data_IF_010352080824
#
_entry.id   IF_010352080824
#
_cell.length_a   1.000
_cell.length_b   1.000
_cell.length_c   1.000
_cell.angle_alpha   90.00
_cell.angle_beta   90.00
_cell.angle_gamma   90.00
#
_symmetry.space_group_name_H-M   'P 1'
#
loop_
_entity.id
_entity.type
_entity.pdbx_description
1 polymer ?
#
# COMPACT_ATOMS: atom_id res chain seq x y z
N UNK A 1 -18.01 -26.72 -36.77
CA UNK A 1 -18.92 -26.94 -38.19
C UNK A 1 -19.60 -28.10 -37.34
N UNK A 2 -20.58 -27.29 -37.22
CA UNK A 2 -21.78 -28.45 -36.80
C UNK A 2 -22.16 -28.54 -38.15
N UNK A 3 -22.01 -30.54 -38.13
CA UNK A 3 -22.00 -31.21 -40.11
C UNK A 3 -24.13 -30.66 -40.04
N UNK A 4 -24.17 -30.43 -41.40
CA UNK A 4 -25.79 -30.92 -41.68
C UNK A 4 -26.68 -32.00 -41.70
N UNK A 5 -25.92 -33.10 -41.76
CA UNK A 5 -26.23 -34.33 -42.28
C UNK A 5 -25.25 -35.21 -41.42
N UNK A 6 -26.07 -35.84 -40.69
CA UNK A 6 -25.33 -37.25 -39.56
C UNK A 6 -25.98 -38.52 -40.34
N UNK A 7 -24.88 -39.69 -39.83
CA UNK A 7 -25.33 -41.05 -40.94
C UNK A 7 -25.74 -41.48 -39.59
N UNK A 8 -27.41 -42.52 -40.21
CA UNK A 8 -27.67 -43.17 -39.30
C UNK A 8 -27.48 -44.64 -40.22
N UNK A 9 -27.32 -45.74 -39.21
CA UNK A 9 -26.91 -47.22 -39.84
C UNK A 9 -28.20 -47.38 -40.32
N UNK A 10 -28.30 -48.22 -41.53
CA UNK A 10 -29.62 -48.98 -41.82
C UNK A 10 -30.13 -49.67 -41.27
N UNK A 11 -30.08 -50.01 -40.04
CA UNK A 11 -30.63 -50.62 -39.11
C UNK A 11 -30.97 -50.20 -37.90
N UNK A 12 -30.70 -48.97 -37.92
CA UNK A 12 -31.31 -48.10 -36.99
C UNK A 12 -32.75 -47.63 -37.28
N UNK A 13 -33.29 -48.49 -36.33
CA UNK A 13 -35.28 -47.61 -36.41
C UNK A 13 -35.19 -46.70 -35.03
N UNK A 14 -35.83 -45.27 -35.42
CA UNK A 14 -35.63 -44.30 -34.63
C UNK A 14 -37.04 -45.03 -33.33
N UNK A 15 -38.19 -45.53 -33.74
CA UNK A 15 -39.01 -45.85 -32.82
C UNK A 15 -38.92 -46.84 -31.54
N UNK A 16 -38.09 -47.73 -32.29
CA UNK A 16 -37.54 -49.20 -31.27
C UNK A 16 -36.05 -48.52 -30.46
N UNK A 17 -35.20 -47.90 -31.21
CA UNK A 17 -33.99 -47.59 -30.51
C UNK A 17 -34.19 -45.84 -29.90
N UNK A 18 -34.93 -44.93 -30.36
CA UNK A 18 -35.04 -43.64 -29.60
C UNK A 18 -34.17 -42.54 -30.21
N UNK A 19 -32.88 -42.86 -29.49
CA UNK A 19 -31.56 -42.39 -30.10
C UNK A 19 -30.38 -43.13 -30.68
N UNK A 20 -29.49 -42.22 -31.50
CA UNK A 20 -28.17 -43.24 -32.02
C UNK A 20 -27.48 -43.66 -30.90
N UNK A 21 -27.35 -42.75 -29.92
CA UNK A 21 -26.53 -42.83 -28.66
C UNK A 21 -27.29 -44.15 -27.98
N UNK A 22 -28.22 -44.00 -27.91
CA UNK A 22 -29.12 -45.58 -27.38
C UNK A 22 -28.75 -47.05 -28.33
N UNK A 23 -28.70 -46.84 -29.75
CA UNK A 23 -28.36 -47.65 -30.29
C UNK A 23 -27.42 -48.69 -30.45
N UNK A 24 -26.33 -47.22 -29.89
CA UNK A 24 -24.77 -47.78 -29.81
C UNK A 24 -24.34 -47.93 -28.39
N UNK A 25 -25.49 -48.06 -27.77
CA UNK A 25 -25.15 -48.18 -25.63
C UNK A 25 -24.29 -47.25 -25.13
N UNK A 26 -24.63 -46.31 -25.62
CA UNK A 26 -23.62 -44.89 -24.96
C UNK A 26 -24.50 -43.50 -24.87
N UNK A 27 -24.31 -43.15 -23.40
CA UNK A 27 -24.57 -42.27 -22.98
C UNK A 27 -24.50 -41.05 -23.55
N UNK A 28 -25.59 -39.99 -23.70
CA UNK A 28 -25.18 -38.50 -24.23
C UNK A 28 -24.30 -37.99 -24.05
N UNK A 29 -24.05 -38.14 -22.58
CA UNK A 29 -22.90 -37.23 -21.99
C UNK A 29 -21.86 -37.93 -21.85
N UNK A 30 -21.40 -39.05 -22.70
CA UNK A 30 -20.31 -39.85 -22.59
C UNK A 30 -19.65 -39.69 -21.02
N UNK A 31 -18.27 -39.83 -20.94
CA UNK A 31 -17.60 -40.33 -19.82
C UNK A 31 -17.89 -39.57 -18.53
N UNK A 32 -18.55 -38.10 -18.55
CA UNK A 32 -18.81 -37.71 -17.73
C UNK A 32 -20.06 -37.74 -16.96
N UNK A 33 -20.83 -38.92 -17.55
CA UNK A 33 -21.81 -39.89 -16.79
C UNK A 33 -21.17 -41.14 -16.48
N UNK A 34 -19.97 -41.68 -16.48
CA UNK A 34 -19.74 -42.63 -15.56
C UNK A 34 -20.58 -42.90 -14.20
N UNK A 35 -20.68 -41.95 -13.94
CA UNK A 35 -20.75 -42.29 -12.33
C UNK A 35 -22.58 -42.01 -12.11
N UNK A 36 -23.04 -41.83 -13.13
CA UNK A 36 -24.65 -41.10 -13.18
C UNK A 36 -25.41 -42.33 -12.25
N UNK A 37 -25.11 -43.46 -12.28
CA UNK A 37 -25.65 -44.00 -11.29
C UNK A 37 -25.95 -44.09 -9.99
N UNK A 38 -24.65 -42.98 -9.36
CA UNK A 38 -24.93 -43.09 -8.11
C UNK A 38 -24.95 -41.43 -7.51
N UNK A 39 -25.90 -40.62 -8.77
CA UNK A 39 -26.68 -39.53 -8.99
C UNK A 39 -25.35 -38.50 -8.95
N UNK A 40 -24.02 -38.72 -9.86
CA UNK A 40 -22.61 -37.71 -9.96
C UNK A 40 -22.63 -37.54 -11.20
N UNK A 41 -22.58 -36.65 -11.38
CA UNK A 41 -22.17 -35.43 -12.75
C UNK A 41 -20.94 -35.38 -13.07
N UNK A 42 -20.23 -35.49 -13.81
CA UNK A 42 -18.10 -34.82 -13.62
C UNK A 42 -18.85 -33.79 -14.44
N UNK A 43 -18.15 -32.35 -14.19
CA UNK A 43 -18.65 -30.95 -14.91
C UNK A 43 -17.87 -30.18 -14.75
N UNK A 44 -17.74 -29.24 -15.93
CA UNK A 44 -16.17 -28.49 -15.59
C UNK A 44 -16.61 -27.36 -14.80
N UNK A 45 -15.79 -27.26 -13.37
CA UNK A 45 -16.79 -26.42 -12.77
C UNK A 45 -15.70 -24.93 -12.72
N UNK A 46 -15.73 -23.64 -13.14
CA UNK A 46 -14.72 -22.26 -12.65
C UNK A 46 -15.19 -21.98 -11.30
N UNK A 47 -13.63 -22.26 -10.23
CA UNK A 47 -14.16 -21.30 -8.74
C UNK A 47 -14.90 -20.21 -8.74
N UNK A 48 -15.75 -19.77 -7.64
CA UNK A 48 -15.94 -18.23 -7.95
C UNK A 48 -15.79 -17.29 -7.17
N UNK A 49 -14.61 -17.85 -6.43
CA UNK A 49 -14.01 -16.81 -5.52
C UNK A 49 -12.63 -17.68 -4.86
N UNK A 50 -11.97 -16.62 -5.04
CA UNK A 50 -10.30 -17.38 -4.04
C UNK A 50 -10.73 -18.33 -2.87
N UNK A 51 -9.89 -19.29 -3.13
CA UNK A 51 -10.20 -20.19 -1.54
C UNK A 51 -8.41 -20.87 -0.84
N UNK A 52 -8.32 -20.91 0.40
CA UNK A 52 -7.95 -21.44 0.66
C UNK A 52 -7.51 -22.92 0.39
N UNK A 53 -6.89 -24.15 0.53
CA UNK A 53 -7.24 -25.25 0.56
C UNK A 53 -6.79 -26.14 1.85
N UNK A 54 -7.61 -26.69 2.45
CA UNK A 54 -7.79 -26.68 4.25
C UNK A 54 -6.73 -28.39 4.34
N UNK A 55 -6.03 -28.62 3.23
CA UNK A 55 -5.40 -30.01 3.18
C UNK A 55 -3.50 -28.96 3.39
N UNK A 56 -3.60 -28.26 2.38
CA UNK A 56 -1.75 -27.90 2.02
C UNK A 56 -1.86 -26.45 2.15
N UNK A 57 -2.79 -25.87 2.93
CA UNK A 57 -3.16 -23.76 2.85
C UNK A 57 -2.17 -23.33 1.67
N UNK A 58 -2.27 -24.07 0.68
CA UNK A 58 -2.06 -23.25 -0.65
C UNK A 58 -3.55 -22.30 -1.40
N UNK A 59 -3.25 -21.16 -1.79
CA UNK A 59 -3.87 -20.23 -2.37
C UNK A 59 -4.71 -20.86 -3.68
N UNK A 60 -5.58 -20.84 -3.56
CA UNK A 60 -6.36 -21.24 -5.38
C UNK A 60 -7.45 -19.95 -5.77
N UNK A 61 -6.67 -19.33 -7.12
CA UNK A 61 -7.39 -18.32 -7.68
C UNK A 61 -8.49 -18.63 -7.81
N UNK A 62 -9.46 -17.29 -8.14
CA UNK A 62 -11.14 -17.11 -8.96
C UNK A 62 -10.66 -17.86 -10.25
N UNK A 63 -11.93 -18.41 -11.31
CA UNK A 63 -11.26 -18.79 -12.70
C UNK A 63 -10.76 -19.83 -12.28
N UNK A 64 -9.95 -20.61 -11.51
CA UNK A 64 -9.26 -21.73 -11.82
C UNK A 64 -10.52 -22.98 -11.73
N UNK A 65 -10.04 -24.18 -12.96
CA UNK A 65 -11.33 -25.00 -13.69
C UNK A 65 -10.91 -26.18 -13.10
N UNK A 66 -11.78 -26.75 -12.56
CA UNK A 66 -11.67 -28.54 -12.10
C UNK A 66 -12.79 -29.44 -13.09
N UNK A 67 -12.22 -30.80 -12.90
CA UNK A 67 -13.52 -32.04 -13.17
C UNK A 67 -14.32 -31.76 -11.84
N UNK A 68 -15.04 -31.14 -11.63
CA UNK A 68 -15.93 -31.62 -10.32
C UNK A 68 -17.11 -32.77 -10.57
N UNK A 69 -17.21 -33.57 -9.37
CA UNK A 69 -17.79 -33.83 -9.35
C UNK A 69 -19.42 -33.47 -8.71
N UNK A 70 -20.39 -33.10 -9.55
CA UNK A 70 -21.96 -32.60 -9.54
C UNK A 70 -22.79 -33.09 -8.84
N UNK A 71 -23.30 -33.21 -7.45
CA UNK A 71 -24.79 -34.31 -7.22
C UNK A 71 -25.48 -33.03 -6.60
N UNK A 72 -26.73 -33.42 -6.51
CA UNK A 72 -27.75 -32.97 -5.44
C UNK A 72 -27.61 -33.34 -4.11
N UNK A 73 -27.75 -32.64 -3.08
CA UNK A 73 -27.65 -32.73 -1.72
C UNK A 73 -29.07 -32.25 -1.07
N UNK A 74 -29.64 -31.40 -1.65
CA UNK A 74 -31.20 -31.11 -0.93
C UNK A 74 -31.67 -29.79 -1.77
N UNK A 75 -32.72 -29.25 -1.28
CA UNK A 75 -33.66 -28.22 -2.10
C UNK A 75 -34.09 -27.56 -1.31
N UNK A 76 -33.73 -25.83 -1.57
CA UNK A 76 -34.39 -24.92 -0.89
C UNK A 76 -35.44 -24.81 -1.92
N UNK A 77 -36.93 -24.74 -1.41
CA UNK A 77 -38.40 -24.80 -1.68
C UNK A 77 -38.24 -25.83 -3.17
N UNK A 78 -38.47 -25.13 -3.97
CA UNK A 78 -38.17 -25.89 -5.69
C UNK A 78 -37.07 -26.01 -6.09
N UNK A 79 -35.96 -25.31 -5.69
CA UNK A 79 -34.67 -24.81 -6.60
C UNK A 79 -33.77 -26.05 -5.72
N UNK A 80 -32.95 -26.68 -6.23
CA UNK A 80 -32.09 -27.89 -6.07
C UNK A 80 -30.40 -27.53 -5.61
N UNK A 81 -30.54 -27.78 -4.64
CA UNK A 81 -28.70 -27.45 -3.83
C UNK A 81 -28.11 -28.52 -4.78
N UNK A 82 -26.80 -28.19 -5.15
CA UNK A 82 -25.74 -28.84 -5.85
C UNK A 82 -24.82 -28.87 -5.04
N UNK A 83 -24.26 -29.93 -4.96
CA UNK A 83 -22.64 -29.80 -4.36
C UNK A 83 -21.82 -30.12 -5.58
N UNK A 84 -20.51 -29.16 -5.41
CA UNK A 84 -19.64 -29.82 -6.68
C UNK A 84 -18.18 -30.45 -5.70
N UNK A 85 -17.69 -31.61 -5.53
CA UNK A 85 -16.43 -32.04 -4.91
C UNK A 85 -15.06 -32.10 -6.01
N UNK A 86 -14.69 -31.21 -5.69
CA UNK A 86 -13.08 -30.97 -6.21
C UNK A 86 -11.70 -31.48 -5.40
N UNK A 87 -10.91 -31.43 -6.66
CA UNK A 87 -9.98 -32.27 -6.24
C UNK A 87 -8.75 -31.64 -6.09
N UNK A 88 -8.39 -31.00 -5.26
CA UNK A 88 -7.20 -29.86 -4.77
C UNK A 88 -5.52 -29.89 -5.98
N UNK A 89 -4.94 -29.59 -6.97
CA UNK A 89 -4.23 -29.66 -7.98
C UNK A 89 -2.69 -29.81 -7.52
N UNK A 90 -2.69 -29.36 -6.06
CA UNK A 90 -1.62 -29.35 -5.45
C UNK A 90 -0.89 -30.09 -4.32
N UNK A 91 -2.27 -30.50 -3.36
CA UNK A 91 -2.08 -31.88 -2.57
C UNK A 91 -3.20 -33.25 -2.95
N UNK A 92 -4.26 -32.93 -4.44
CA UNK A 92 -5.32 -33.95 -4.24
C UNK A 92 -6.47 -33.94 -3.22
N UNK A 93 -5.86 -32.90 -2.04
CA UNK A 93 -7.09 -33.44 -1.24
C UNK A 93 -8.72 -33.00 -1.51
N UNK A 94 -9.51 -33.72 -1.35
CA UNK A 94 -10.99 -32.90 -1.49
C UNK A 94 -11.63 -31.68 -1.02
N UNK A 95 -12.28 -31.05 -1.77
CA UNK A 95 -13.10 -30.15 -1.12
C UNK A 95 -14.47 -29.47 -2.00
N UNK A 96 -15.18 -29.35 -1.04
CA UNK A 96 -17.00 -29.62 -1.30
C UNK A 96 -17.40 -27.77 -1.67
N UNK A 97 -17.93 -27.29 -2.03
CA UNK A 97 -18.61 -26.23 -2.22
C UNK A 97 -20.08 -26.27 -2.92
N UNK A 98 -20.80 -25.68 -2.11
CA UNK A 98 -22.64 -25.99 -2.46
C UNK A 98 -22.67 -24.57 -2.99
N UNK A 99 -24.16 -24.89 -3.57
CA UNK A 99 -24.88 -23.42 -4.22
C UNK A 99 -25.91 -23.19 -3.10
N UNK A 100 -26.02 -21.89 -2.43
CA UNK A 100 -26.81 -21.93 -1.50
C UNK A 100 -28.03 -20.89 -2.53
N UNK A 101 -29.07 -20.82 -2.68
CA UNK A 101 -30.22 -20.36 -3.77
C UNK A 101 -31.20 -18.75 -2.38
N UNK A 102 -30.70 -18.98 -1.32
CA UNK A 102 -30.87 -17.82 -0.23
C UNK A 102 -30.70 -16.40 -0.60
N UNK A 103 -29.05 -16.89 -0.53
CA UNK A 103 -28.14 -15.74 -0.69
C UNK A 103 -27.49 -15.53 -1.91
N UNK A 104 -27.82 -16.34 -2.85
CA UNK A 104 -27.61 -16.20 -4.15
C UNK A 104 -26.29 -16.25 -4.12
N UNK A 105 -25.50 -17.15 -3.16
CA UNK A 105 -23.82 -17.23 -3.31
C UNK A 105 -23.49 -18.51 -3.63
N UNK A 106 -22.13 -18.85 -3.39
CA UNK A 106 -22.19 -20.24 -3.19
C UNK A 106 -20.81 -20.24 -1.59
N UNK A 107 -21.26 -21.55 -1.35
CA UNK A 107 -20.49 -21.64 0.16
C UNK A 107 -19.16 -22.41 0.69
N UNK A 108 -18.52 -22.75 0.67
CA UNK A 108 -17.33 -23.78 1.23
C UNK A 108 -17.93 -24.65 2.50
N UNK A 109 -18.25 -25.67 1.97
CA UNK A 109 -18.70 -26.44 3.29
C UNK A 109 -17.51 -27.31 4.34
N UNK A 110 -16.56 -28.18 2.98
CA UNK A 110 -15.64 -28.78 3.40
C UNK A 110 -14.38 -28.87 2.59
N UNK A 111 -13.14 -29.31 3.67
CA UNK A 111 -11.96 -28.88 2.72
C UNK A 111 -11.29 -28.05 2.11
N UNK A 112 -11.92 -26.68 2.29
CA UNK A 112 -11.29 -25.01 1.84
C UNK A 112 -12.33 -24.11 2.97
N UNK A 113 -11.49 -22.76 2.83
CA UNK A 113 -11.43 -21.58 3.31
C UNK A 113 -12.06 -20.79 2.11
N UNK A 114 -12.76 -20.07 2.16
CA UNK A 114 -13.06 -19.02 1.49
C UNK A 114 -12.22 -17.72 1.71
N UNK A 115 -11.54 -17.18 0.93
CA UNK A 115 -10.52 -15.88 1.36
C UNK A 115 -11.60 -14.34 1.11
N UNK A 116 -11.68 -13.92 2.84
CA UNK A 116 -12.86 -12.32 2.91
C UNK A 116 -12.28 -11.60 2.04
N UNK A 117 -12.36 -10.77 0.93
CA UNK A 117 -12.57 -9.57 0.38
C UNK A 117 -12.68 -8.63 0.82
N UNK A 118 -13.84 -8.56 1.22
CA UNK A 118 -14.67 -7.82 1.87
C UNK A 118 -14.05 -7.40 3.10
N UNK A 119 -13.14 -6.52 3.30
CA UNK A 119 -12.68 -5.73 4.40
C UNK A 119 -13.74 -4.88 5.09
N UNK A 120 -14.72 -5.47 5.94
CA UNK A 120 -15.39 -4.59 6.30
C UNK A 120 -14.35 -3.84 7.79
N UNK A 121 -14.45 -2.23 7.72
CA UNK A 121 -13.72 -1.88 8.97
C UNK A 121 -14.50 -2.00 10.36
N UNK A 122 -15.82 -1.96 10.27
CA UNK A 122 -16.25 -2.36 11.65
C UNK A 122 -16.52 -2.93 12.30
N UNK A 123 -16.37 -4.51 11.53
CA UNK A 123 -16.76 -5.89 12.42
C UNK A 123 -15.33 -6.41 12.57
N UNK A 124 -13.76 -5.63 12.07
CA UNK A 124 -12.71 -6.17 12.16
C UNK A 124 -11.78 -5.18 12.95
N UNK A 125 -12.52 -3.88 14.01
CA UNK A 125 -11.83 -3.12 14.80
C UNK A 125 -10.95 -2.32 13.78
N UNK A 126 -11.11 -1.98 12.62
CA UNK A 126 -10.62 -0.39 11.79
C UNK A 126 -11.61 0.73 12.42
N UNK A 127 -10.42 1.35 12.82
CA UNK A 127 -11.29 2.83 12.63
C UNK A 127 -11.93 3.43 11.24
N UNK A 128 -12.62 3.28 10.57
CA UNK A 128 -13.32 3.77 9.54
C UNK A 128 -12.52 5.02 9.55
N UNK A 129 -11.91 5.24 8.30
CA UNK A 129 -11.55 6.85 7.99
C UNK A 129 -12.59 7.80 7.75
N UNK A 130 -13.93 7.45 8.73
CA UNK A 130 -14.84 8.68 8.81
C UNK A 130 -14.73 9.40 10.75
N UNK A 131 -14.90 10.42 10.35
CA UNK A 131 -14.45 11.09 12.30
C UNK A 131 -14.62 10.19 12.76
N UNK A 132 -13.83 10.41 13.71
CA UNK A 132 -13.77 9.77 15.41
C UNK A 132 -14.94 10.74 16.07
N UNK A 133 -15.53 11.73 15.88
CA UNK A 133 -16.88 12.11 15.70
C UNK A 133 -18.48 11.72 15.47
N UNK A 134 -18.55 10.00 14.81
CA UNK A 134 -19.43 9.33 15.21
C UNK A 134 -19.66 9.16 16.68
N UNK A 135 -19.70 9.73 17.78
CA UNK A 135 -19.62 9.55 19.08
C UNK A 135 -21.17 9.56 19.47
N UNK A 136 -21.98 10.08 18.64
CA UNK A 136 -23.72 9.87 18.82
C UNK A 136 -24.09 10.26 17.63
N UNK A 137 -24.41 9.32 16.83
CA UNK A 137 -25.32 8.91 15.66
C UNK A 137 -26.82 9.67 16.99
N UNK A 138 -27.60 10.70 16.65
CA UNK A 138 -28.31 11.46 16.85
C UNK A 138 -29.52 10.14 17.02
N UNK A 139 -30.45 9.95 18.64
CA UNK A 139 -30.92 8.95 18.84
C UNK A 139 -32.15 9.48 17.92
N UNK A 140 -32.50 10.82 17.60
CA UNK A 140 -33.08 11.40 17.06
C UNK A 140 -33.41 11.86 15.18
N UNK A 141 -33.91 11.23 14.64
CA UNK A 141 -34.67 11.15 13.11
C UNK A 141 -34.48 12.53 12.74
N UNK A 142 -34.90 13.66 13.40
CA UNK A 142 -34.82 14.95 12.75
C UNK A 142 -33.93 15.30 12.43
N UNK A 143 -32.86 15.09 13.60
CA UNK A 143 -31.31 16.04 14.22
C UNK A 143 -30.33 15.22 12.97
N UNK A 144 -30.49 13.73 12.79
CA UNK A 144 -29.78 13.07 11.48
C UNK A 144 -30.39 13.73 10.16
N UNK A 145 -31.94 14.29 10.00
CA UNK A 145 -32.24 15.00 8.73
C UNK A 145 -31.91 16.65 8.68
N UNK A 146 -31.69 17.14 9.63
CA UNK A 146 -30.93 18.43 9.32
C UNK A 146 -29.59 18.27 9.68
N UNK A 147 -28.93 17.27 9.85
CA UNK A 147 -27.56 17.57 9.30
C UNK A 147 -27.09 17.19 7.82
N UNK A 148 -28.03 15.88 7.63
CA UNK A 148 -28.05 15.77 6.35
C UNK A 148 -28.62 17.16 5.16
N UNK A 149 -29.29 18.11 5.68
CA UNK A 149 -29.66 18.86 4.78
C UNK A 149 -29.19 19.82 4.81
N UNK A 150 -28.35 20.61 6.19
CA UNK A 150 -27.19 21.33 6.24
C UNK A 150 -26.02 21.02 5.59
N UNK A 151 -25.60 19.83 5.54
CA UNK A 151 -24.73 19.38 4.44
C UNK A 151 -24.72 19.66 2.69
N UNK A 152 -26.13 19.27 2.56
CA UNK A 152 -26.34 19.63 1.15
C UNK A 152 -26.82 20.76 1.11
N UNK A 153 -26.95 21.64 1.51
CA UNK A 153 -26.91 23.13 0.98
C UNK A 153 -25.91 23.85 1.39
N UNK A 154 -24.89 23.68 2.13
CA UNK A 154 -23.28 23.61 2.10
C UNK A 154 -22.59 23.59 0.74
N UNK A 155 -23.06 22.13 0.33
CA UNK A 155 -22.38 21.98 -0.50
C UNK A 155 -23.05 22.78 -1.99
N UNK A 156 -24.24 22.90 -1.59
CA UNK A 156 -24.95 23.81 -2.97
C UNK A 156 -24.29 24.76 -3.02
N UNK A 157 -24.84 26.11 -2.03
CA UNK A 157 -24.55 27.05 -2.05
C UNK A 157 -23.49 27.37 -1.30
N UNK A 158 -22.12 26.87 -1.25
CA UNK A 158 -20.69 27.45 -0.83
C UNK A 158 -20.00 26.40 -1.85
N UNK A 159 -19.87 25.06 -2.04
CA UNK A 159 -19.23 24.33 -2.54
C UNK A 159 -19.08 24.47 -3.51
N UNK A 160 -20.34 24.23 -4.78
CA UNK A 160 -20.52 24.47 -5.89
C UNK A 160 -20.08 25.61 -6.46
N UNK A 161 -20.74 26.41 -6.02
CA UNK A 161 -20.37 28.22 -6.34
C UNK A 161 -18.45 28.02 -6.49
N UNK A 162 -18.15 27.75 -5.74
CA UNK A 162 -16.80 28.01 -5.22
C UNK A 162 -15.87 26.69 -6.14
N UNK A 163 -16.19 25.55 -6.80
CA UNK A 163 -15.45 25.09 -7.36
C UNK A 163 -15.97 25.66 -9.39
N UNK A 164 -17.02 26.36 -9.42
CA UNK A 164 -17.63 27.07 -10.43
C UNK A 164 -16.43 28.17 -10.86
N UNK A 165 -16.74 28.70 -9.75
CA UNK A 165 -15.25 30.06 -9.88
C UNK A 165 -13.78 29.40 -10.07
N UNK A 166 -13.26 28.86 -9.69
CA UNK A 166 -11.90 27.68 -9.80
C UNK A 166 -12.03 27.16 -11.27
N UNK A 167 -13.15 26.56 -11.80
CA UNK A 167 -13.41 26.11 -13.08
C UNK A 167 -13.19 27.54 -13.99
N UNK A 168 -14.07 28.42 -13.97
CA UNK A 168 -14.11 29.52 -14.66
C UNK A 168 -12.77 29.95 -14.71
N UNK A 169 -11.70 30.21 -13.16
CA UNK A 169 -10.67 30.85 -13.55
C UNK A 169 -9.77 30.07 -14.26
N UNK A 170 -10.01 28.84 -14.17
CA UNK A 170 -9.14 27.80 -14.46
C UNK A 170 -9.23 28.02 -16.47
N UNK A 171 -10.10 28.15 -16.72
CA UNK A 171 -10.81 28.51 -17.94
C UNK A 171 -10.09 29.62 -18.50
N UNK A 172 -10.55 30.68 -18.05
CA UNK A 172 -9.14 32.21 -18.46
C UNK A 172 -8.41 32.26 -18.48
N UNK A 173 -7.72 31.20 -17.59
CA UNK A 173 -6.03 31.14 -17.69
C UNK A 173 -5.68 30.16 -19.03
N UNK A 174 -6.63 29.21 -19.13
CA UNK A 174 -6.36 27.51 -20.68
C UNK A 174 -6.60 28.44 -21.43
N UNK A 175 -7.39 29.94 -21.70
CA UNK A 175 -7.80 30.42 -23.30
C UNK A 175 -6.79 30.57 -23.99
N UNK A 176 -5.39 30.80 -23.30
CA UNK A 176 -4.41 31.85 -24.30
C UNK A 176 -2.77 30.88 -23.47
N UNK A 177 -3.02 29.62 -23.66
CA UNK A 177 -1.45 28.92 -23.31
C UNK A 177 -0.16 29.76 -23.62
N UNK A 178 -0.28 30.13 -24.67
CA UNK A 178 0.90 30.58 -25.27
C UNK A 178 1.48 31.61 -24.80
N UNK A 179 0.39 32.56 -24.76
CA UNK A 179 1.04 34.16 -23.93
C UNK A 179 1.47 33.42 -22.31
N UNK A 180 1.04 33.12 -21.24
CA UNK A 180 1.51 32.73 -20.03
C UNK A 180 2.81 31.34 -20.33
N UNK A 181 2.51 30.65 -21.33
CA UNK A 181 3.97 29.98 -21.35
C UNK A 181 5.44 31.18 -21.80
N UNK A 182 5.16 32.09 -22.20
CA UNK A 182 6.04 32.87 -22.97
C UNK A 182 6.45 33.80 -21.29
N UNK A 183 4.96 34.03 -20.75
CA UNK A 183 5.51 34.95 -19.21
C UNK A 183 6.31 33.80 -18.45
N UNK A 184 5.73 32.93 -18.28
CA UNK A 184 7.07 32.23 -17.76
C UNK A 184 8.05 32.11 -18.26
N UNK A 185 8.26 31.78 -18.94
CA UNK A 185 9.71 31.25 -19.62
C UNK A 185 10.62 32.52 -19.61
N UNK A 186 10.15 33.82 -20.01
CA UNK A 186 10.49 35.09 -19.51
C UNK A 186 11.04 35.36 -18.25
N UNK A 187 10.15 35.06 -16.88
CA UNK A 187 10.75 34.61 -15.87
C UNK A 187 11.79 33.98 -15.54
N UNK A 188 11.65 32.84 -15.98
CA UNK A 188 12.56 31.94 -15.83
C UNK A 188 14.33 31.56 -16.44
N UNK A 189 14.14 32.91 -17.60
CA UNK A 189 15.16 32.91 -18.14
C UNK A 189 16.04 34.12 -17.66
N UNK A 190 15.70 35.04 -17.37
CA UNK A 190 15.80 36.17 -16.23
C UNK A 190 16.50 35.87 -15.21
N UNK A 191 15.56 35.25 -14.13
CA UNK A 191 15.79 34.33 -13.19
C UNK A 191 17.73 33.67 -13.30
N UNK A 192 17.75 32.54 -14.17
CA UNK A 192 18.50 31.74 -15.19
C UNK A 192 19.40 32.53 -14.99
N UNK A 193 19.64 33.75 -15.61
CA UNK A 193 20.56 34.88 -15.81
C UNK A 193 21.22 35.23 -14.84
N UNK A 194 20.53 35.70 -14.08
CA UNK A 194 21.00 36.13 -12.36
C UNK A 194 21.58 34.96 -11.39
N UNK A 195 21.38 34.23 -11.99
CA UNK A 195 21.96 32.72 -10.80
C UNK A 195 22.57 32.29 -11.19
N UNK A 196 23.18 32.20 -12.85
CA UNK A 196 24.27 32.39 -13.43
C UNK A 196 25.33 33.16 -13.17
N UNK A 197 25.15 33.97 -13.37
CA UNK A 197 25.66 35.54 -13.14
C UNK A 197 26.34 34.98 -11.87
N UNK A 198 25.71 35.12 -10.74
CA UNK A 198 25.91 34.61 -9.39
C UNK A 198 26.79 33.62 -9.24
N UNK A 199 26.72 32.51 -9.91
CA UNK A 199 27.29 31.24 -10.02
C UNK A 199 28.76 31.24 -10.58
N UNK A 200 29.14 32.25 -11.61
CA UNK A 200 30.56 32.77 -12.26
C UNK A 200 31.21 33.40 -10.98
N UNK A 201 30.17 34.39 -10.34
CA UNK A 201 31.24 35.19 -9.37
C UNK A 201 31.45 34.41 -8.39
N UNK A 202 30.88 33.19 -7.80
CA UNK A 202 31.39 32.62 -6.58
C UNK A 202 32.43 31.09 -7.34
N UNK A 203 32.64 30.98 -8.73
CA UNK A 203 33.52 29.76 -8.86
C UNK A 203 34.45 30.99 -9.31
N UNK A 204 34.73 32.27 -9.16
CA UNK A 204 35.66 32.46 -9.72
C UNK A 204 36.58 33.36 -8.38
N UNK A 205 35.44 33.69 -7.12
CA UNK A 205 35.96 33.74 -5.78
C UNK A 205 36.38 32.30 -5.42
N UNK A 206 35.92 31.28 -5.49
CA UNK A 206 36.09 29.94 -5.39
C UNK A 206 37.51 29.61 -5.63
N UNK A 207 38.01 29.80 -6.64
CA UNK A 207 39.16 30.06 -7.74
C UNK A 207 40.40 30.69 -6.92
N UNK A 208 39.93 31.88 -6.78
CA UNK A 208 40.90 32.96 -6.51
C UNK A 208 41.57 32.43 -5.05
N UNK A 209 40.51 32.15 -4.39
CA UNK A 209 40.92 31.51 -2.78
C UNK A 209 41.42 29.86 -2.52
N UNK A 210 41.20 28.94 -3.51
CA UNK A 210 41.01 27.82 -3.43
C UNK A 210 40.37 26.77 -2.67
N UNK A 211 38.97 27.66 -2.48
CA UNK A 211 37.88 27.20 -1.82
C UNK A 211 37.63 25.85 -2.13
N UNK A 212 37.01 24.54 -1.70
CA UNK A 212 36.47 23.21 -2.02
C UNK A 212 34.84 23.70 -2.87
N UNK A 213 34.54 23.35 -3.76
CA UNK A 213 33.41 23.59 -4.63
C UNK A 213 32.20 23.17 -4.09
N UNK A 214 32.44 22.38 -2.66
CA UNK A 214 30.91 21.97 -2.08
C UNK A 214 30.97 22.70 -1.06
N UNK A 215 31.73 23.62 -0.83
CA UNK A 215 31.28 25.08 -0.33
C UNK A 215 30.14 26.01 -0.79
N UNK A 216 29.23 26.35 0.09
CA UNK A 216 27.97 27.17 -0.72
C UNK A 216 28.18 29.00 -0.18
N UNK A 217 28.25 29.22 -0.87
CA UNK A 217 28.80 30.93 -0.63
C UNK A 217 27.43 31.49 -0.23
N UNK A 218 27.01 32.23 0.68
CA UNK A 218 26.10 33.07 1.07
C UNK A 218 26.20 34.27 0.32
N UNK A 219 24.95 34.67 -0.28
CA UNK A 219 24.82 36.19 -0.78
C UNK A 219 24.91 37.34 0.38
N UNK A 220 25.69 38.07 -0.26
CA UNK A 220 25.93 39.22 0.23
C UNK A 220 24.60 40.76 -0.05
N UNK A 221 23.54 39.87 0.98
CA UNK A 221 22.17 40.89 1.40
C UNK A 221 22.43 41.64 2.32
N UNK A 222 21.40 43.05 2.84
CA UNK A 222 21.72 43.24 4.17
C UNK A 222 21.24 42.61 5.07
N UNK A 223 20.37 41.49 4.88
CA UNK A 223 19.37 40.61 5.29
C UNK A 223 20.43 39.42 5.79
N UNK A 224 21.41 38.85 4.69
CA UNK A 224 22.66 37.83 5.53
C UNK A 224 23.25 38.52 6.51
N UNK A 225 23.63 39.81 5.85
CA UNK A 225 24.40 40.76 6.92
C UNK A 225 24.56 40.73 8.26
N UNK A 226 22.92 41.00 8.55
CA UNK A 226 22.40 41.03 9.83
C UNK A 226 22.17 39.44 10.45
N UNK A 227 21.91 38.79 9.98
CA UNK A 227 22.30 37.23 10.30
C UNK A 227 23.41 36.54 11.11
N UNK A 228 24.43 37.34 9.57
CA UNK A 228 25.99 36.69 10.24
C UNK A 228 26.29 37.78 11.41
N UNK A 229 25.61 38.70 11.26
CA UNK A 229 26.17 39.50 13.10
C UNK A 229 25.48 39.23 14.37
N UNK A 230 24.04 38.59 13.47
CA UNK A 230 23.52 38.17 15.29
C UNK A 230 23.95 36.62 15.49
N UNK A 231 24.68 35.62 14.47
CA UNK A 231 25.09 34.61 14.53
C UNK A 231 26.13 34.59 15.60
N UNK A 232 27.14 35.85 15.34
CA UNK A 232 28.32 35.89 15.60
C UNK A 232 28.49 36.72 17.42
N UNK A 233 26.99 37.54 17.67
CA UNK A 233 26.69 37.64 18.66
C UNK A 233 25.96 36.51 19.70
N UNK A 234 25.54 35.78 19.25
CA UNK A 234 24.94 34.19 19.96
C UNK A 234 26.41 33.38 20.10
N UNK A 235 27.36 33.23 19.25
CA UNK A 235 28.34 32.25 19.63
C UNK A 235 29.60 33.18 20.47
N UNK A 236 29.84 34.76 20.35
CA UNK A 236 30.44 34.68 21.39
C UNK A 236 30.12 34.97 22.82
N UNK A 237 28.32 35.20 22.79
CA UNK A 237 27.66 34.97 24.40
C UNK A 237 27.77 33.33 24.86
N UNK A 238 27.74 32.23 23.67
CA UNK A 238 27.63 31.08 23.99
C UNK A 238 29.28 30.44 24.57
N UNK A 239 30.38 31.48 24.24
CA UNK A 239 31.88 30.89 24.15
C UNK A 239 32.17 31.56 25.79
N UNK A 240 31.43 32.31 25.90
CA UNK A 240 31.66 33.67 27.75
C UNK A 240 30.84 33.07 28.48
N UNK A 241 29.28 32.24 28.29
CA UNK A 241 29.08 31.21 29.17
C UNK A 241 29.98 29.59 29.24
N UNK A 242 30.46 29.12 28.12
CA UNK A 242 31.64 28.44 28.71
C UNK A 242 32.50 28.60 28.95
N UNK A 243 33.17 29.46 29.11
CA UNK A 243 34.26 30.33 29.88
C UNK A 243 34.11 30.18 30.84
N UNK A 244 32.80 30.45 31.19
CA UNK A 244 32.35 30.87 33.41
C UNK A 244 32.38 29.37 33.51
N UNK A 245 31.55 28.85 32.73
CA UNK A 245 31.27 27.42 33.14
C UNK A 245 32.63 26.29 33.48
N UNK A 246 33.54 26.65 32.67
CA UNK A 246 34.78 25.96 32.91
C UNK A 246 35.72 26.61 33.91
N UNK A 247 35.15 28.11 34.07
CA UNK A 247 36.11 28.41 35.67
C UNK A 247 35.28 28.07 36.23
N UNK A 248 33.86 28.20 36.69
CA UNK A 248 32.94 27.35 38.06
C UNK A 248 33.54 25.96 38.16
N UNK A 249 33.76 25.34 36.85
CA UNK A 249 34.54 23.73 37.32
C UNK A 249 35.65 23.62 37.85
N UNK A 250 36.59 24.63 37.31
CA UNK A 250 38.24 24.85 37.49
C UNK A 250 37.91 25.17 39.56
N UNK A 251 36.75 25.78 39.89
CA UNK A 251 36.79 26.42 41.50
C UNK A 251 36.40 25.17 41.88
N UNK A 252 35.35 24.36 41.61
CA UNK A 252 35.03 23.56 42.37
C UNK A 252 36.38 22.66 42.25
N UNK A 253 36.76 22.02 41.45
CA UNK A 253 37.72 21.12 41.52
C UNK A 253 39.01 21.69 42.46
N UNK A 254 39.40 22.84 42.67
CA UNK A 254 40.27 23.61 43.49
C UNK A 254 39.54 23.59 44.82
N UNK A 255 38.15 23.40 45.26
CA UNK A 255 37.45 23.11 46.47
C UNK A 255 37.01 21.95 47.00
N UNK A 256 37.26 20.39 46.54
CA UNK A 256 37.55 19.47 46.34
C UNK A 256 38.78 19.08 46.54
N UNK A 257 39.44 19.43 47.40
CA UNK A 257 41.03 18.86 48.03
C UNK A 257 40.96 16.76 47.25
N UNK A 258 41.80 16.82 46.74
CA UNK A 258 41.94 14.85 46.69
C UNK A 258 43.67 14.96 46.40
N UNK A 259 43.89 13.94 47.16
CA UNK A 259 45.64 14.25 47.22
C UNK A 259 46.15 12.89 46.03
N UNK A 260 47.50 13.57 46.07
CA UNK A 260 48.03 12.66 44.85
C UNK A 260 48.76 10.97 45.23
N UNK A 261 48.43 10.43 43.85
CA UNK A 261 49.31 8.85 44.42
C UNK A 261 50.02 9.03 43.07
N UNK A 262 51.72 8.37 43.84
CA UNK A 262 52.85 8.56 42.73
C UNK A 262 52.99 7.38 41.74
N UNK A 263 53.45 7.72 40.65
CA UNK A 263 54.60 6.71 39.84
C UNK A 263 54.58 5.56 39.86
N UNK A 264 54.00 5.16 38.36
CA UNK A 264 54.80 4.39 37.40
C UNK A 264 54.74 3.29 36.47
N UNK A 265 54.75 2.86 35.23
CA UNK A 265 55.50 2.37 34.48
C UNK A 265 55.15 2.65 32.92
N UNK A 266 56.30 2.35 32.35
CA UNK A 266 56.50 2.62 30.78
C UNK A 266 55.41 2.35 30.02
N UNK A 267 55.60 3.04 28.78
CA UNK A 267 55.40 3.03 27.40
C UNK A 267 54.43 2.43 26.88
N UNK A 268 53.63 2.35 26.04
CA UNK A 268 53.62 2.03 24.57
C UNK A 268 52.94 3.07 24.14
N UNK A 269 52.70 3.53 22.57
CA UNK A 269 52.09 4.04 21.89
C UNK A 269 51.19 3.05 21.13
N UNK A 270 49.83 3.52 21.13
CA UNK A 270 48.82 2.59 20.16
C UNK A 270 47.84 4.39 20.19
N UNK A 271 47.85 4.16 18.91
CA UNK A 271 46.40 5.44 18.07
C UNK A 271 45.03 4.51 18.27
N UNK A 272 44.47 5.51 19.01
CA UNK A 272 43.25 5.01 18.91
C UNK A 272 41.85 6.57 18.74
N UNK A 273 41.69 6.77 17.50
CA UNK A 273 40.27 7.62 17.37
C UNK A 273 39.52 7.30 18.50
N UNK A 274 39.00 8.08 19.34
CA UNK A 274 37.35 8.54 19.95
C UNK A 274 36.84 9.61 19.72
N UNK A 275 35.67 9.62 18.83
CA UNK A 275 34.83 10.70 18.73
C UNK A 275 33.63 10.55 19.90
N UNK A 276 33.73 11.63 20.85
CA UNK A 276 32.68 10.89 21.90
C UNK A 276 31.38 11.55 21.13
N UNK A 277 30.45 10.07 20.63
CA UNK A 277 28.99 10.26 20.27
C UNK A 277 28.23 9.62 22.17
N UNK A 278 27.21 10.49 22.32
CA UNK A 278 26.26 10.32 23.04
C UNK A 278 25.73 8.73 23.43
N UNK A 279 25.61 7.56 24.06
CA UNK A 279 25.04 6.70 24.08
C UNK A 279 23.83 6.52 23.77
N UNK A 280 22.66 7.51 23.50
CA UNK A 280 21.72 8.19 22.88
C UNK A 280 21.30 7.93 21.51
N UNK A 281 22.36 8.83 20.94
CA UNK A 281 22.44 8.89 19.40
C UNK A 281 23.37 7.54 18.94
N UNK A 282 23.91 7.13 19.63
CA UNK A 282 24.72 5.68 19.06
C UNK A 282 23.06 4.26 18.91
N UNK A 283 22.52 4.28 20.21
CA UNK A 283 21.23 3.68 20.15
C UNK A 283 20.01 4.25 19.46
N UNK A 284 19.90 5.04 19.02
CA UNK A 284 19.33 5.94 17.85
C UNK A 284 19.38 5.61 16.50
N UNK A 285 21.03 5.54 16.17
CA UNK A 285 21.80 5.03 14.87
C UNK A 285 21.28 3.67 14.64
N UNK A 286 21.75 2.78 15.62
CA UNK A 286 21.79 1.52 15.80
C UNK A 286 19.67 0.79 15.34
N UNK A 287 18.98 1.46 15.92
CA UNK A 287 17.36 1.38 15.62
C UNK A 287 16.90 1.71 14.88
N UNK A 288 17.77 2.78 13.78
CA UNK A 288 17.60 3.31 12.25
C UNK A 288 17.68 2.16 11.33
N UNK A 289 19.14 1.82 11.53
CA UNK A 289 19.75 0.77 10.61
C UNK A 289 18.93 -0.50 10.83
N UNK A 290 18.43 -0.41 12.15
CA UNK A 290 17.71 -2.54 12.09
C UNK A 290 16.42 -2.05 11.24
N UNK A 291 15.53 -1.15 11.51
CA UNK A 291 14.23 -0.82 10.74
C UNK A 291 14.77 0.01 9.18
N UNK A 292 15.93 -0.18 8.48
CA UNK A 292 16.12 0.27 7.04
C UNK A 292 16.72 -1.44 6.81
N UNK A 293 17.41 -2.15 7.46
CA UNK A 293 17.37 -3.64 7.18
C UNK A 293 16.26 -4.56 6.99
N UNK A 294 15.17 -4.09 7.87
CA UNK A 294 13.69 -4.89 7.64
C UNK A 294 13.18 -4.66 6.64
N UNK A 295 13.52 -3.41 6.40
CA UNK A 295 12.71 -2.95 4.73
C UNK A 295 13.40 -3.40 3.41
N UNK A 296 14.39 -3.98 3.65
CA UNK A 296 15.51 -3.94 2.20
C UNK A 296 15.22 -5.66 2.31
N UNK A 297 15.08 -6.44 2.60
CA UNK A 297 14.60 -8.21 2.70
C UNK A 297 13.06 -8.19 1.90
N UNK A 298 13.07 -7.17 1.77
CA UNK A 298 11.55 -7.51 0.65
C UNK A 298 11.83 -7.58 -0.46
N UNK A 299 12.25 -8.56 -0.74
CA UNK A 299 12.66 -8.94 -2.41
C UNK A 299 11.76 -8.60 -3.50
N UNK A 300 12.27 -8.46 -5.00
CA UNK A 300 10.86 -8.27 -5.44
C UNK A 300 10.58 -9.78 -6.26
N UNK A 301 9.13 -10.10 -5.66
CA UNK A 301 8.68 -11.16 -6.11
C UNK A 301 8.59 -10.66 -7.66
N UNK A 302 9.03 -12.18 -8.36
CA UNK A 302 8.53 -11.92 -9.44
C UNK A 302 6.93 -12.15 -10.10
#
# INVERSE_FOLDING_TARGET
MQGFNKYYPPDFDPDKHGSLNSYRGKHALGDRARKLDQGILITRFELPFNIWCGHCEAHIGMGVRYNAEKRKVGSYYSTPIYAFRCKCHLCGGWFEIQTDPKSTRYVVTEGARQKQEDWDPEENGGFAVHDTDKAATPTDPLAALEKTTSAQTHMTQVQMPRIEELQSFSEQRSADPYTLSVKVRKRFREQKKVDRALQRADEELKGRYGLPESMSLVRDDEESRKAAKEEWERARRQEELRDKESLKKRRIGAAVGTMPVSLASKSRISKQHSSSSSPVISSLRARILENTARHSSLKPHR
#
